data_IF_312843054745
#
_entry.id   IF_312843054745
#
_cell.length_a   1.000
_cell.length_b   1.000
_cell.length_c   1.000
_cell.angle_alpha   90.00
_cell.angle_beta   90.00
_cell.angle_gamma   90.00
#
_symmetry.space_group_name_H-M   'P 1'
#
loop_
_entity.id
_entity.type
_entity.pdbx_description
1 polymer ?
#
# COMPACT_ATOMS: atom_id res chain seq x y z
N UNK A 1 -40.14 -8.07 -52.89
CA UNK A 1 -39.18 -7.74 -53.71
C UNK A 1 -37.86 -8.70 -52.94
N UNK A 2 -37.10 -9.59 -53.05
CA UNK A 2 -36.39 -9.92 -52.62
C UNK A 2 -34.92 -9.51 -53.62
N UNK A 3 -33.66 -9.30 -52.66
CA UNK A 3 -32.61 -9.39 -53.31
C UNK A 3 -31.56 -10.11 -52.24
N UNK A 4 -31.41 -11.20 -52.11
CA UNK A 4 -30.08 -12.02 -51.02
C UNK A 4 -28.66 -11.53 -51.98
N UNK A 5 -28.00 -11.86 -50.90
CA UNK A 5 -26.49 -11.82 -51.17
C UNK A 5 -26.04 -12.43 -50.47
N UNK A 6 -24.93 -13.52 -50.71
CA UNK A 6 -24.61 -14.64 -50.23
C UNK A 6 -23.10 -14.39 -49.48
N UNK A 7 -23.17 -15.51 -48.73
CA UNK A 7 -21.98 -15.65 -47.45
C UNK A 7 -21.08 -16.71 -48.43
N UNK A 8 -19.68 -16.14 -48.26
CA UNK A 8 -18.45 -17.54 -49.36
C UNK A 8 -18.36 -18.20 -47.73
N UNK A 9 -18.42 -19.82 -48.20
CA UNK A 9 -18.06 -20.88 -47.70
C UNK A 9 -16.63 -20.72 -47.06
N UNK A 10 -16.14 -21.32 -46.38
CA UNK A 10 -14.55 -21.43 -46.39
C UNK A 10 -14.29 -23.12 -45.36
N UNK A 11 -14.34 -24.13 -45.92
CA UNK A 11 -14.43 -25.89 -45.87
C UNK A 11 -12.52 -25.77 -45.97
N UNK A 12 -11.60 -25.92 -44.79
CA UNK A 12 -10.14 -26.04 -44.43
C UNK A 12 -10.02 -27.21 -44.05
N UNK A 13 -10.34 -28.62 -43.94
CA UNK A 13 -9.88 -30.09 -43.52
C UNK A 13 -8.03 -30.13 -43.14
N UNK A 14 -7.81 -30.85 -42.30
CA UNK A 14 -6.43 -31.10 -41.86
C UNK A 14 -5.79 -30.73 -41.44
N UNK A 15 -4.74 -31.08 -40.07
CA UNK A 15 -4.39 -32.72 -40.03
C UNK A 15 -3.76 -32.83 -38.68
N UNK A 16 -3.79 -33.88 -37.84
CA UNK A 16 -3.13 -34.28 -36.41
C UNK A 16 -2.14 -34.91 -37.00
N UNK A 17 -1.13 -34.41 -35.92
CA UNK A 17 0.21 -34.88 -36.10
C UNK A 17 0.66 -34.78 -34.82
N UNK A 18 0.10 -36.04 -34.23
CA UNK A 18 0.96 -36.95 -32.74
C UNK A 18 2.54 -36.79 -32.86
N UNK A 19 3.05 -36.20 -32.28
CA UNK A 19 4.51 -36.65 -31.62
C UNK A 19 4.94 -36.75 -30.53
N UNK A 20 4.27 -38.46 -29.66
CA UNK A 20 5.30 -38.39 -28.17
C UNK A 20 7.09 -38.33 -28.44
N UNK A 21 7.56 -38.02 -28.09
CA UNK A 21 8.84 -38.79 -28.02
C UNK A 21 9.56 -38.43 -26.28
N UNK A 22 8.79 -39.17 -25.49
CA UNK A 22 9.79 -39.73 -24.29
C UNK A 22 11.47 -39.84 -24.65
N UNK A 23 12.61 -39.57 -23.99
CA UNK A 23 13.92 -40.16 -23.98
C UNK A 23 14.34 -38.62 -22.83
N UNK A 24 15.58 -39.02 -21.84
CA UNK A 24 15.88 -39.66 -21.14
C UNK A 24 16.64 -39.00 -19.52
N UNK A 25 16.35 -39.80 -18.85
CA UNK A 25 17.28 -39.51 -17.51
C UNK A 25 18.49 -39.10 -17.64
N UNK A 26 19.64 -37.95 -17.47
CA UNK A 26 20.80 -37.75 -17.83
C UNK A 26 21.31 -37.31 -16.50
N UNK A 27 21.85 -38.44 -15.72
CA UNK A 27 22.08 -37.95 -14.57
C UNK A 27 23.77 -37.39 -14.55
N UNK A 28 24.67 -36.13 -14.51
CA UNK A 28 25.80 -36.12 -14.29
C UNK A 28 26.23 -35.35 -13.24
N UNK A 29 27.19 -36.11 -12.50
CA UNK A 29 27.74 -35.30 -11.70
C UNK A 29 29.43 -34.26 -12.13
N UNK A 30 29.01 -33.76 -12.07
CA UNK A 30 30.22 -32.24 -12.52
C UNK A 30 30.51 -32.03 -11.11
N UNK A 31 31.74 -32.57 -10.89
CA UNK A 31 32.37 -32.09 -9.55
C UNK A 31 33.69 -31.17 -10.35
N UNK A 32 33.24 -29.91 -9.75
CA UNK A 32 34.12 -28.67 -10.41
C UNK A 32 34.70 -27.86 -9.76
N UNK A 33 35.93 -27.74 -9.20
CA UNK A 33 36.38 -26.58 -8.25
C UNK A 33 36.11 -25.46 -8.36
N UNK A 34 36.62 -24.48 -7.77
CA UNK A 34 37.40 -23.25 -7.91
C UNK A 34 36.41 -21.65 -8.41
N UNK A 35 35.69 -21.14 -7.51
CA UNK A 35 36.23 -19.68 -8.00
C UNK A 35 35.56 -18.66 -6.24
N UNK A 36 36.62 -18.58 -5.66
CA UNK A 36 36.27 -17.44 -4.51
C UNK A 36 35.94 -16.32 -5.19
N UNK A 37 34.67 -15.91 -5.43
CA UNK A 37 34.14 -14.01 -5.39
C UNK A 37 34.12 -14.15 -4.31
N UNK A 38 34.96 -13.00 -3.90
CA UNK A 38 35.11 -12.29 -2.45
C UNK A 38 33.70 -11.44 -2.78
N UNK A 39 32.18 -12.18 -1.99
CA UNK A 39 31.41 -10.87 -1.94
C UNK A 39 32.03 -9.63 -1.33
N UNK A 40 32.06 -8.50 -2.19
CA UNK A 40 32.01 -6.72 -1.79
C UNK A 40 31.00 -6.57 -1.53
N UNK A 41 30.61 -6.72 0.21
CA UNK A 41 29.88 -6.29 0.64
C UNK A 41 29.67 -4.60 0.74
N UNK A 42 28.46 -4.80 -0.85
CA UNK A 42 28.05 -3.15 -0.72
C UNK A 42 27.92 -2.41 0.04
N UNK A 43 28.55 -1.62 0.90
CA UNK A 43 28.14 -0.73 2.02
C UNK A 43 26.93 -0.05 1.83
N UNK A 44 26.00 -0.52 1.39
CA UNK A 44 24.62 0.43 1.40
C UNK A 44 24.89 1.31 2.71
N UNK A 45 25.19 2.32 2.36
CA UNK A 45 25.17 3.39 2.93
C UNK A 45 23.58 3.78 3.71
N UNK A 46 23.62 3.26 5.04
CA UNK A 46 22.32 3.44 5.62
C UNK A 46 22.20 5.14 5.62
N UNK A 47 20.85 5.76 5.16
CA UNK A 47 20.94 7.22 4.63
C UNK A 47 19.75 6.99 6.32
N UNK A 48 20.66 7.50 6.92
CA UNK A 48 20.01 8.30 8.55
C UNK A 48 18.58 8.33 8.56
N UNK A 49 17.95 7.55 9.42
CA UNK A 49 16.13 8.05 9.49
C UNK A 49 16.13 8.76 10.50
N UNK A 50 15.46 10.48 9.61
CA UNK A 50 15.14 11.15 10.40
C UNK A 50 13.64 11.40 11.22
N UNK A 51 13.82 11.97 12.29
CA UNK A 51 12.33 12.49 13.24
C UNK A 51 11.76 13.14 12.49
N UNK A 52 10.80 13.44 12.23
CA UNK A 52 10.09 14.65 11.67
C UNK A 52 9.71 15.75 12.59
N UNK A 53 10.10 15.63 13.87
CA UNK A 53 10.15 16.66 14.54
C UNK A 53 11.83 17.55 14.40
N UNK A 54 12.70 17.10 13.71
CA UNK A 54 14.15 17.34 13.61
C UNK A 54 14.63 17.94 12.77
N UNK A 55 13.33 17.73 11.72
CA UNK A 55 13.78 18.16 10.19
C UNK A 55 13.62 19.47 10.46
N UNK A 56 14.27 20.64 10.00
CA UNK A 56 14.53 22.04 9.86
C UNK A 56 13.41 22.56 8.71
N UNK A 57 12.56 23.35 9.29
CA UNK A 57 11.65 24.41 8.76
C UNK A 57 12.22 24.38 6.65
N UNK A 58 11.81 24.24 6.42
CA UNK A 58 11.84 24.53 4.46
C UNK A 58 10.33 24.09 3.83
N UNK A 59 10.88 25.33 2.44
CA UNK A 59 9.42 25.06 1.85
C UNK A 59 9.62 23.56 0.77
N UNK A 60 10.81 23.01 1.01
CA UNK A 60 10.72 21.70 -0.08
C UNK A 60 11.78 20.61 0.38
N UNK A 61 11.07 19.54 1.88
CA UNK A 61 11.97 18.88 1.89
C UNK A 61 11.50 17.24 1.23
N UNK A 62 9.86 17.47 1.37
CA UNK A 62 9.34 16.06 0.76
C UNK A 62 9.36 16.35 -0.44
N UNK A 63 9.26 17.23 -0.92
CA UNK A 63 9.10 16.97 -2.79
C UNK A 63 10.72 16.96 -2.94
N UNK A 64 10.81 15.64 -3.73
CA UNK A 64 12.48 15.18 -4.35
C UNK A 64 12.18 15.60 -5.71
N UNK A 65 13.27 16.24 -6.39
CA UNK A 65 13.42 16.16 -8.16
C UNK A 65 13.68 14.64 -8.42
N UNK A 66 14.01 13.62 -7.70
CA UNK A 66 14.35 12.09 -8.24
C UNK A 66 12.90 11.38 -7.47
N UNK A 67 12.35 10.77 -8.74
CA UNK A 67 11.43 9.62 -8.24
C UNK A 67 11.66 8.86 -7.48
N UNK A 68 12.90 8.17 -7.58
CA UNK A 68 13.53 6.57 -6.40
C UNK A 68 13.61 7.71 -5.19
N UNK A 69 14.37 8.81 -5.45
CA UNK A 69 14.74 9.11 -3.66
C UNK A 69 13.48 9.63 -3.44
N UNK A 70 12.28 10.08 -3.97
CA UNK A 70 11.10 10.54 -3.79
C UNK A 70 10.20 9.03 -2.89
N UNK A 71 10.16 8.24 -3.52
CA UNK A 71 9.41 6.82 -3.50
C UNK A 71 10.63 6.03 -1.98
N UNK A 72 11.84 6.24 -2.00
CA UNK A 72 13.06 6.36 -0.98
C UNK A 72 12.60 6.35 0.35
N UNK A 73 12.12 7.49 0.69
CA UNK A 73 12.17 8.53 1.74
C UNK A 73 11.57 7.39 2.95
N UNK A 74 12.42 7.86 4.21
CA UNK A 74 11.78 7.35 5.48
C UNK A 74 12.02 8.23 6.50
N UNK A 75 10.89 8.75 7.23
CA UNK A 75 10.86 9.67 8.08
C UNK A 75 10.11 9.08 8.96
N UNK A 76 10.47 8.76 10.40
CA UNK A 76 9.82 8.97 11.71
C UNK A 76 8.91 9.46 12.62
N UNK A 77 7.59 9.53 12.77
CA UNK A 77 7.58 10.40 13.84
C UNK A 77 7.19 9.65 15.15
N UNK A 78 7.43 10.45 16.20
CA UNK A 78 7.67 10.07 17.73
C UNK A 78 6.30 10.18 18.16
N UNK A 79 5.62 9.31 18.64
CA UNK A 79 3.99 9.02 19.59
C UNK A 79 5.07 9.29 20.53
N UNK A 80 4.27 9.92 21.70
CA UNK A 80 4.55 10.03 23.44
C UNK A 80 4.62 8.27 23.61
N UNK A 81 5.80 8.47 24.69
CA UNK A 81 6.40 7.22 25.23
C UNK A 81 7.48 7.08 24.45
N UNK A 82 8.43 7.84 23.53
CA UNK A 82 9.46 7.02 23.30
C UNK A 82 9.44 6.10 21.56
N UNK A 83 8.41 5.69 21.81
CA UNK A 83 8.23 4.92 20.51
C UNK A 83 8.37 5.62 19.06
N UNK A 84 9.00 5.39 18.45
CA UNK A 84 8.80 6.32 16.84
C UNK A 84 8.36 4.99 15.90
N UNK A 85 7.28 5.49 15.19
CA UNK A 85 6.54 4.81 13.67
C UNK A 85 7.09 5.48 12.67
N UNK A 86 7.57 4.67 11.87
CA UNK A 86 7.95 4.44 10.40
C UNK A 86 6.17 5.71 9.33
N UNK A 87 6.49 6.60 9.05
CA UNK A 87 6.11 7.02 8.38
C UNK A 87 5.35 6.27 6.93
N UNK A 88 4.25 5.93 6.80
CA UNK A 88 3.71 5.08 5.68
C UNK A 88 4.13 6.01 4.47
N UNK A 89 4.15 5.04 3.03
CA UNK A 89 4.21 5.87 1.55
C UNK A 89 3.12 6.56 1.36
N UNK A 90 1.78 6.87 2.10
CA UNK A 90 1.07 7.44 1.54
C UNK A 90 0.95 8.75 2.57
N UNK A 91 1.06 8.79 3.55
CA UNK A 91 1.18 9.67 4.17
C UNK A 91 3.10 10.86 3.80
N UNK A 92 3.95 10.15 3.36
CA UNK A 92 4.77 11.10 3.17
C UNK A 92 4.49 11.40 1.51
N UNK A 93 3.33 10.62 0.58
CA UNK A 93 3.43 11.39 -0.55
C UNK A 93 2.78 12.44 -0.26
N UNK A 94 1.44 12.33 0.63
CA UNK A 94 1.20 13.86 0.75
C UNK A 94 1.59 14.99 1.07
N UNK A 95 2.90 14.37 1.82
CA UNK A 95 3.37 15.79 2.08
C UNK A 95 4.27 16.22 1.35
N UNK A 96 4.77 15.59 0.29
CA UNK A 96 5.11 15.92 -1.18
C UNK A 96 4.31 16.70 -1.71
N UNK A 97 3.23 16.25 -1.88
CA UNK A 97 2.19 16.63 -2.80
C UNK A 97 1.79 17.97 -2.34
N UNK A 98 1.71 18.30 -1.03
CA UNK A 98 1.29 19.55 -0.45
C UNK A 98 2.47 20.59 -0.41
N UNK A 99 3.43 20.13 -0.34
CA UNK A 99 4.30 20.79 -0.96
C UNK A 99 4.45 21.78 -2.11
N UNK A 100 3.98 20.58 -2.89
CA UNK A 100 3.98 21.10 -4.54
C UNK A 100 2.98 22.12 -4.26
N UNK A 101 1.45 21.55 -4.19
CA UNK A 101 0.59 22.30 -4.13
C UNK A 101 0.49 23.63 -3.47
N UNK A 102 1.22 23.90 -2.40
CA UNK A 102 1.66 25.14 -1.73
C UNK A 102 2.31 26.01 -2.83
N UNK A 103 3.49 25.37 -3.61
CA UNK A 103 3.88 26.30 -4.66
C UNK A 103 3.33 26.52 -5.72
N UNK A 104 2.69 25.86 -6.37
CA UNK A 104 1.82 26.10 -7.36
C UNK A 104 0.24 27.12 -7.18
N UNK A 105 0.06 27.30 -5.29
CA UNK A 105 -1.29 27.58 -5.37
C UNK A 105 -2.52 27.26 -5.60
N UNK A 106 -2.84 25.94 -5.78
CA UNK A 106 -3.32 24.82 -6.08
C UNK A 106 -3.73 23.72 -5.16
N UNK A 107 -5.09 23.09 -4.49
CA UNK A 107 -5.19 21.89 -4.18
C UNK A 107 -4.95 21.80 -2.99
N UNK A 108 -5.40 20.81 -2.06
CA UNK A 108 -4.76 20.34 -0.64
C UNK A 108 -5.08 19.03 -0.52
N UNK A 109 -3.88 17.82 -0.10
CA UNK A 109 -4.36 16.51 -0.11
C UNK A 109 -3.99 16.17 1.56
N UNK A 110 -4.88 15.50 1.31
CA UNK A 110 -5.13 14.66 3.21
C UNK A 110 -4.52 13.26 3.27
N UNK A 111 -3.83 12.60 4.43
CA UNK A 111 -3.88 11.05 4.44
C UNK A 111 -4.73 10.51 5.25
N UNK A 112 -4.79 9.50 5.53
CA UNK A 112 -5.62 8.14 6.24
C UNK A 112 -4.69 7.49 6.41
N UNK A 113 -5.28 6.92 7.44
CA UNK A 113 -4.41 5.38 7.70
C UNK A 113 -4.84 4.08 6.72
N UNK A 114 -3.92 3.37 6.36
CA UNK A 114 -3.57 2.74 5.14
C UNK A 114 -4.45 1.72 5.53
N UNK A 115 -5.59 1.11 5.04
CA UNK A 115 -6.45 -0.79 5.31
C UNK A 115 -5.48 -1.25 6.16
N UNK A 116 -4.56 -2.01 5.97
CA UNK A 116 -3.02 -2.27 6.78
C UNK A 116 -2.95 -2.28 7.97
N UNK A 117 -3.55 -1.02 8.06
CA UNK A 117 -3.40 -0.03 9.76
C UNK A 117 -4.29 -0.37 10.71
N UNK A 118 -5.53 -0.95 10.09
CA UNK A 118 -6.92 -1.67 10.74
C UNK A 118 -6.45 -2.96 10.75
N UNK A 119 -5.27 -3.49 10.99
CA UNK A 119 -5.51 -4.91 11.08
C UNK A 119 -4.60 -5.31 11.85
N UNK A 120 -4.01 -4.56 12.45
CA UNK A 120 -2.55 -4.40 13.16
C UNK A 120 -3.66 -3.48 14.78
N UNK A 121 -3.94 -4.86 15.69
CA UNK A 121 -4.27 -4.11 16.57
C UNK A 121 -3.56 -4.99 18.40
N UNK A 122 -3.55 -4.02 18.98
CA UNK A 122 -2.80 -4.85 20.56
C UNK A 122 -3.64 -6.29 20.69
N UNK A 123 -2.96 -7.01 21.68
CA UNK A 123 -3.37 -8.30 22.33
C UNK A 123 -5.08 -7.58 22.85
N UNK A 124 -5.80 -8.51 23.28
CA UNK A 124 -7.16 -8.37 23.79
C UNK A 124 -7.47 -8.31 24.95
N UNK A 125 -6.26 -8.20 25.62
CA UNK A 125 -5.40 -7.61 27.08
C UNK A 125 -6.09 -6.10 26.89
N UNK A 126 -5.36 -5.16 26.32
CA UNK A 126 -5.45 -4.01 25.81
C UNK A 126 -6.83 -3.27 24.44
N UNK A 127 -7.02 -4.52 24.10
CA UNK A 127 -7.87 -4.48 22.89
C UNK A 127 -8.99 -5.17 23.29
N UNK A 128 -10.13 -5.25 24.04
CA UNK A 128 -11.12 -6.43 23.58
C UNK A 128 -11.98 -6.31 22.46
N UNK A 129 -12.15 -7.61 22.20
CA UNK A 129 -12.67 -7.78 20.45
C UNK A 129 -14.06 -6.82 20.65
N UNK A 130 -14.57 -6.58 21.30
CA UNK A 130 -15.92 -5.53 21.30
C UNK A 130 -15.49 -3.95 20.91
N UNK A 131 -14.30 -3.62 21.09
CA UNK A 131 -13.59 -2.43 20.52
C UNK A 131 -12.53 -2.36 19.77
N UNK A 132 -12.89 -3.73 18.92
CA UNK A 132 -12.05 -3.59 17.32
C UNK A 132 -13.06 -3.62 16.36
N UNK A 133 -12.68 -2.61 15.53
CA UNK A 133 -13.72 -1.97 14.62
C UNK A 133 -13.28 -2.86 13.22
N UNK A 134 -14.67 -3.00 12.56
CA UNK A 134 -14.79 -3.33 11.34
C UNK A 134 -13.64 -2.72 10.20
N UNK A 135 -13.46 -4.11 9.49
CA UNK A 135 -12.23 -3.71 8.46
C UNK A 135 -12.92 -2.85 7.34
N UNK A 136 -11.99 -1.55 7.01
CA UNK A 136 -12.73 -1.03 6.13
C UNK A 136 -13.45 -0.97 4.90
N UNK A 137 -14.90 -0.93 4.67
CA UNK A 137 -15.08 -1.27 2.74
C UNK A 137 -14.62 -0.32 2.03
N UNK A 138 -15.35 -0.88 0.90
CA UNK A 138 -14.64 -0.21 -0.66
C UNK A 138 -14.27 1.13 -0.87
N UNK A 139 -14.94 1.64 0.05
CA UNK A 139 -15.34 3.19 -0.24
C UNK A 139 -14.05 4.01 0.70
N UNK A 140 -13.10 3.11 1.21
CA UNK A 140 -12.53 3.99 2.26
C UNK A 140 -11.04 4.16 1.72
N UNK A 141 -10.54 5.43 1.71
CA UNK A 141 -9.40 6.44 1.25
C UNK A 141 -8.37 6.41 1.68
N UNK A 142 -7.31 6.19 1.13
CA UNK A 142 -6.27 6.07 2.22
C UNK A 142 -5.53 7.83 1.72
N UNK A 143 -6.16 8.30 0.59
CA UNK A 143 -5.33 10.30 0.50
C UNK A 143 -7.01 10.73 0.20
N UNK A 144 -7.00 11.83 0.09
CA UNK A 144 -8.13 13.07 -0.54
C UNK A 144 -7.43 14.33 -1.07
N UNK A 145 -7.98 14.89 -1.84
CA UNK A 145 -7.92 15.62 -2.14
C UNK A 145 -8.97 16.50 -2.20
N UNK A 146 -9.03 18.19 -2.06
CA UNK A 146 -9.59 19.54 -2.16
C UNK A 146 -9.03 20.23 -3.31
N UNK A 147 -9.79 20.82 -3.93
CA UNK A 147 -9.96 21.59 -5.09
C UNK A 147 -10.08 22.95 -4.14
N UNK A 148 -8.73 23.43 -3.57
CA UNK A 148 -8.29 24.47 -2.38
C UNK A 148 -7.51 25.63 -3.26
N UNK A 149 -7.63 26.62 -3.05
CA UNK A 149 -7.14 27.95 -3.65
C UNK A 149 -6.24 28.51 -2.34
N UNK A 150 -4.67 28.66 -2.44
CA UNK A 150 -3.99 29.27 -1.66
C UNK A 150 -4.10 30.50 -1.91
N UNK A 151 -4.27 31.45 -0.51
CA UNK A 151 -3.84 32.42 -0.09
C UNK A 151 -2.38 33.09 0.11
N UNK A 152 -1.94 33.82 -0.67
CA UNK A 152 -0.51 34.04 -0.15
C UNK A 152 -0.13 34.46 1.53
N UNK A 153 -1.19 34.55 2.23
CA UNK A 153 -1.03 34.59 3.49
C UNK A 153 -1.53 32.84 4.12
N UNK A 154 -1.80 31.92 3.74
CA UNK A 154 -2.39 30.30 4.04
C UNK A 154 -0.72 30.44 3.44
N UNK A 155 -0.90 30.21 2.10
CA UNK A 155 0.61 29.53 1.98
C UNK A 155 1.99 29.33 2.86
N UNK A 156 1.86 31.13 3.00
CA UNK A 156 2.97 31.62 4.10
C UNK A 156 3.48 30.82 5.37
N UNK A 157 2.47 30.50 6.07
CA UNK A 157 1.83 29.88 7.45
C UNK A 157 2.01 28.76 6.91
N UNK A 158 1.42 27.69 6.06
CA UNK A 158 1.95 26.40 5.62
C UNK A 158 3.30 26.37 5.98
N UNK A 159 3.87 26.96 4.84
CA UNK A 159 5.61 26.86 4.94
C UNK A 159 6.20 27.39 6.13
N UNK A 160 5.76 28.51 7.11
CA UNK A 160 6.44 28.65 7.92
C UNK A 160 6.12 27.51 9.58
N UNK A 161 5.49 26.49 8.53
CA UNK A 161 5.38 25.35 9.93
C UNK A 161 6.33 24.41 9.51
N UNK A 162 6.65 23.99 11.17
CA UNK A 162 7.42 22.62 10.96
C UNK A 162 7.01 21.78 10.13
N UNK A 163 7.56 21.06 9.75
CA UNK A 163 6.98 19.25 8.74
C UNK A 163 6.02 18.39 9.47
N UNK A 164 6.17 18.50 10.94
CA UNK A 164 5.11 17.87 12.10
C UNK A 164 3.75 18.91 12.07
N UNK A 165 3.96 19.80 12.09
CA UNK A 165 2.85 20.58 11.99
C UNK A 165 1.95 20.80 10.69
N UNK A 166 2.65 20.42 9.33
CA UNK A 166 2.27 20.06 8.39
C UNK A 166 1.44 18.91 8.11
N UNK A 167 2.00 17.73 8.72
CA UNK A 167 1.87 16.26 8.82
C UNK A 167 0.28 16.51 9.40
N UNK A 168 0.21 16.83 10.37
CA UNK A 168 -1.10 16.76 11.48
C UNK A 168 -2.31 17.96 10.89
N UNK A 169 -1.71 19.11 10.07
CA UNK A 169 -3.14 19.66 9.23
C UNK A 169 -3.25 18.95 8.29
N UNK A 170 -2.36 17.65 7.64
CA UNK A 170 -2.41 16.91 6.44
C UNK A 170 -3.46 15.63 6.97
N UNK A 171 -3.38 15.69 8.30
CA UNK A 171 -4.42 14.11 9.20
C UNK A 171 -6.12 14.42 8.96
N UNK A 172 -6.63 14.22 7.82
CA UNK A 172 -8.11 14.71 8.11
C UNK A 172 -9.01 14.27 9.07
N UNK A 173 -8.52 13.39 9.87
CA UNK A 173 -9.00 12.90 11.14
C UNK A 173 -8.47 13.92 12.53
N UNK A 174 -7.74 15.01 12.26
CA UNK A 174 -7.46 16.25 13.04
C UNK A 174 -8.16 17.50 12.57
N UNK A 175 -7.81 17.38 11.28
CA UNK A 175 -8.11 18.87 10.75
C UNK A 175 -9.17 18.08 9.34
N UNK A 176 -10.21 18.31 9.76
CA UNK A 176 -11.40 17.77 8.80
C UNK A 176 -11.60 19.10 7.96
N UNK A 177 -11.96 19.17 6.58
CA UNK A 177 -12.48 20.41 6.44
C UNK A 177 -14.08 20.58 6.51
N UNK A 178 -14.74 21.82 6.38
CA UNK A 178 -16.42 21.81 6.42
C UNK A 178 -16.72 20.65 5.83
N UNK A 179 -17.83 20.28 6.12
CA UNK A 179 -18.85 19.77 6.39
C UNK A 179 -19.42 19.67 4.31
N UNK A 180 -19.28 20.77 3.80
CA UNK A 180 -19.92 20.74 2.51
C UNK A 180 -19.15 20.77 1.88
N UNK A 181 -17.79 20.57 2.04
CA UNK A 181 -16.21 20.56 0.88
C UNK A 181 -16.40 19.24 -0.18
N UNK A 182 -16.33 19.50 -1.12
CA UNK A 182 -16.33 17.94 -1.78
C UNK A 182 -14.99 17.20 -1.80
N UNK A 183 -14.99 16.17 -1.38
CA UNK A 183 -13.90 15.19 -1.60
C UNK A 183 -13.25 14.65 -2.62
N UNK A 184 -12.47 13.94 -3.37
CA UNK A 184 -11.96 13.08 -4.28
C UNK A 184 -10.86 11.61 -3.82
N UNK A 185 -11.77 11.15 -3.16
CA UNK A 185 -10.83 9.82 -2.43
C UNK A 185 -10.16 8.94 -3.39
N UNK A 186 -8.96 8.45 -2.95
CA UNK A 186 -7.78 8.08 -3.33
C UNK A 186 -7.60 6.65 -2.75
N UNK A 187 -7.39 5.82 -3.41
CA UNK A 187 -6.79 4.18 -3.01
C UNK A 187 -5.28 4.33 -3.23
N UNK A 188 -4.61 3.90 -1.80
CA UNK A 188 -3.04 4.06 -2.45
C UNK A 188 -2.83 2.90 -2.13
N UNK A 189 -1.66 2.07 -3.15
CA UNK A 189 -0.87 0.71 -2.87
C UNK A 189 0.22 1.13 -3.63
N UNK A 190 1.14 0.46 -2.02
CA UNK A 190 2.22 0.72 -2.38
C UNK A 190 2.92 -0.96 -2.66
N UNK A 191 2.46 -1.65 -2.64
CA UNK A 191 2.65 -3.08 -2.65
C UNK A 191 1.70 -3.92 -3.53
N UNK A 192 2.33 -5.38 -4.33
CA UNK A 192 1.41 -5.60 -4.43
C UNK A 192 0.65 -7.04 -3.86
N UNK A 193 0.55 -6.88 -2.91
CA UNK A 193 -0.25 -7.35 -1.82
C UNK A 193 -1.38 -6.84 -1.34
N UNK A 194 -1.40 -5.46 -1.40
CA UNK A 194 -2.74 -4.59 -0.94
C UNK A 194 -3.75 -5.14 -2.05
N UNK A 195 -5.24 -4.81 -1.28
CA UNK A 195 -6.35 -5.04 -1.65
C UNK A 195 -6.99 -3.75 -2.65
N UNK A 196 -6.95 -3.52 -3.47
CA UNK A 196 -7.72 -2.87 -4.19
C UNK A 196 -9.12 -3.32 -4.84
N UNK A 197 -10.63 -1.78 -4.62
CA UNK A 197 -11.60 -2.36 -5.19
C UNK A 197 -12.13 -1.36 -5.60
N UNK A 198 -13.36 -1.81 -6.55
CA UNK A 198 -14.56 -1.12 -7.06
C UNK A 198 -15.24 -0.17 -5.67
N UNK A 199 -14.90 0.78 -6.63
CA UNK A 199 -15.85 1.66 -6.06
C UNK A 199 -17.39 2.23 -6.50
N UNK A 200 -18.66 2.37 -5.26
CA UNK A 200 -20.09 3.00 -6.03
C UNK A 200 -19.76 3.95 -6.88
N UNK A 201 -18.85 5.59 -6.63
CA UNK A 201 -18.74 6.41 -7.56
C UNK A 201 -16.90 6.83 -7.83
N UNK A 202 -17.03 7.12 -9.10
CA UNK A 202 -15.52 7.06 -9.73
C UNK A 202 -14.36 7.12 -8.61
N UNK A 203 -13.51 6.64 -8.46
CA UNK A 203 -12.21 7.51 -7.65
C UNK A 203 -11.10 7.11 -8.31
N UNK A 204 -9.72 7.66 -7.59
CA UNK A 204 -8.31 7.94 -7.92
C UNK A 204 -7.77 6.10 -7.41
N UNK A 205 -6.77 5.69 -8.01
CA UNK A 205 -6.34 4.77 -7.44
C UNK A 205 -4.92 5.01 -8.14
N UNK A 206 -3.67 5.33 -7.06
CA UNK A 206 -2.77 5.82 -7.12
C UNK A 206 -1.39 4.63 -6.58
N UNK A 207 -0.88 3.80 -8.00
CA UNK A 207 -0.24 3.05 -7.43
C UNK A 207 1.32 3.52 -7.67
N UNK A 208 2.17 3.11 -6.21
CA UNK A 208 3.57 3.56 -6.00
C UNK A 208 4.66 2.50 -6.41
N UNK A 209 5.43 1.94 -6.99
CA UNK A 209 6.29 1.40 -7.33
C UNK A 209 7.59 2.22 -6.69
N UNK A 210 8.94 1.60 -6.97
CA UNK A 210 10.32 2.04 -6.19
C UNK A 210 10.44 3.19 -7.39
N UNK A 211 10.53 3.34 -8.61
CA UNK A 211 10.50 4.12 -9.33
C UNK A 211 9.45 5.54 -10.20
N UNK A 212 8.36 5.10 -9.67
CA UNK A 212 7.40 5.63 -10.42
C UNK A 212 5.90 5.46 -9.60
N UNK A 213 5.00 6.74 -9.95
CA UNK A 213 3.82 6.36 -9.78
C UNK A 213 2.80 6.21 -10.67
N UNK A 214 1.81 5.39 -10.55
CA UNK A 214 0.56 5.38 -11.77
C UNK A 214 -0.41 5.99 -11.31
N UNK A 215 -1.37 6.76 -11.95
CA UNK A 215 -2.47 7.63 -11.71
C UNK A 215 -3.71 6.76 -12.49
N UNK A 216 -4.65 5.65 -12.01
CA UNK A 216 -6.04 5.67 -12.75
C UNK A 216 -6.63 5.59 -11.89
N UNK A 217 -8.23 6.00 -12.82
CA UNK A 217 -9.63 5.51 -12.23
C UNK A 217 -9.55 4.13 -11.59
N UNK A 218 -10.97 4.40 -10.92
CA UNK A 218 -11.44 2.83 -10.42
C UNK A 218 -11.78 1.92 -12.03
N UNK A 219 -12.66 2.53 -12.72
CA UNK A 219 -12.99 2.16 -14.28
C UNK A 219 -11.82 1.84 -14.93
N UNK A 220 -11.03 2.35 -14.54
CA UNK A 220 -9.89 2.25 -15.90
C UNK A 220 -8.90 0.85 -15.56
N UNK A 221 -8.81 0.90 -14.13
CA UNK A 221 -8.09 0.02 -13.41
C UNK A 221 -8.73 -1.62 -13.48
N UNK A 222 -10.24 -1.35 -13.51
CA UNK A 222 -11.26 -2.31 -13.99
C UNK A 222 -10.98 -2.93 -15.09
N UNK A 223 -10.80 -1.96 -16.13
CA UNK A 223 -10.53 -2.31 -17.42
C UNK A 223 -9.14 -3.15 -17.97
N UNK A 224 -8.50 -2.46 -17.26
CA UNK A 224 -6.88 -3.06 -17.59
C UNK A 224 -6.77 -4.49 -16.34
N UNK A 225 -7.07 -4.64 -15.61
CA UNK A 225 -6.59 -5.84 -14.28
C UNK A 225 -7.74 -6.68 -14.07
N UNK A 226 -9.14 -6.48 -14.97
CA UNK A 226 -10.41 -7.29 -14.59
C UNK A 226 -10.80 -7.09 -13.10
N UNK A 227 -11.84 -7.52 -13.17
CA UNK A 227 -12.72 -8.30 -11.89
C UNK A 227 -11.84 -9.55 -11.20
N UNK A 228 -11.80 -9.61 -10.15
CA UNK A 228 -11.14 -11.36 -9.63
C UNK A 228 -11.43 -12.65 -10.25
N UNK A 229 -10.66 -13.37 -10.45
CA UNK A 229 -10.94 -14.45 -12.09
C UNK A 229 -11.80 -15.43 -11.35
N UNK A 230 -13.02 -15.61 -12.20
CA UNK A 230 -14.08 -16.60 -11.81
C UNK A 230 -13.11 -18.14 -11.40
N UNK A 231 -13.80 -18.53 -10.31
CA UNK A 231 -13.25 -20.24 -10.02
C UNK A 231 -11.84 -20.53 -9.46
N UNK A 232 -11.48 -18.93 -9.41
CA UNK A 232 -10.77 -19.04 -7.61
C UNK A 232 -11.44 -18.60 -6.62
N UNK A 233 -10.41 -18.95 -5.58
CA UNK A 233 -11.24 -18.93 -3.92
C UNK A 233 -11.45 -17.16 -4.11
N UNK A 234 -12.71 -17.29 -3.78
CA UNK A 234 -13.11 -16.10 -3.30
C UNK A 234 -11.48 -15.00 -2.59
N UNK A 235 -11.76 -14.19 -3.00
CA UNK A 235 -10.63 -12.89 -1.76
C UNK A 235 -11.25 -12.97 -0.44
N UNK A 236 -10.46 -13.05 0.72
CA UNK A 236 -10.29 -12.87 1.76
C UNK A 236 -10.93 -10.96 2.07
N UNK A 237 -11.23 -10.93 3.20
CA UNK A 237 -11.51 -9.35 3.39
C UNK A 237 -12.88 -8.88 3.68
N UNK A 238 -13.26 -7.33 3.56
CA UNK A 238 -14.22 -7.02 3.57
C UNK A 238 -14.95 -6.71 2.28
N UNK A 239 -15.97 -6.92 1.67
CA UNK A 239 -16.56 -6.77 0.43
C UNK A 239 -15.89 -7.57 -0.76
N UNK A 240 -15.32 -8.92 -0.94
CA UNK A 240 -14.67 -9.53 -1.51
C UNK A 240 -15.43 -9.49 -3.24
N UNK A 241 -16.28 -9.27 -3.08
CA UNK A 241 -17.08 -9.07 -5.19
C UNK A 241 -16.68 -7.69 -5.44
N UNK A 242 -16.22 -6.55 -4.44
CA UNK A 242 -16.03 -5.35 -5.09
C UNK A 242 -14.27 -5.62 -5.24
N UNK A 243 -13.22 -7.11 -4.97
CA UNK A 243 -11.88 -6.64 -5.32
C UNK A 243 -11.77 -6.82 -6.86
N UNK A 244 -10.55 -5.57 -6.85
CA UNK A 244 -10.60 -5.84 -8.18
C UNK A 244 -8.47 -6.63 -8.28
N UNK A 245 -8.59 -7.50 -9.24
CA UNK A 245 -7.55 -8.07 -9.36
C UNK A 245 -6.18 -7.90 -9.05
N UNK A 246 -5.78 -8.63 -8.60
CA UNK A 246 -3.88 -8.11 -8.61
C UNK A 246 -3.39 -7.47 -9.72
N UNK A 247 -2.76 -6.42 -9.32
CA UNK A 247 -1.79 -5.32 -10.43
C UNK A 247 -0.01 -5.85 -10.31
N UNK A 248 -0.08 -6.51 -10.02
CA UNK A 248 1.44 -7.45 -9.99
C UNK A 248 2.30 -6.88 -10.84
N UNK A 249 1.76 -6.61 -12.13
CA UNK A 249 2.66 -6.69 -13.53
C UNK A 249 3.34 -4.93 -13.40
N UNK A 250 2.64 -3.96 -12.69
CA UNK A 250 2.79 -2.67 -12.13
C UNK A 250 4.46 -2.85 -11.45
N UNK A 251 4.81 -4.03 -10.44
CA UNK A 251 5.75 -4.46 -9.57
C UNK A 251 6.59 -5.22 -10.73
N UNK A 252 6.52 -6.02 -11.62
CA UNK A 252 6.89 -6.85 -11.96
C UNK A 252 6.22 -7.17 -13.39
N UNK A 253 7.12 -6.37 -14.46
CA UNK A 253 6.44 -6.15 -15.81
C UNK A 253 6.15 -7.44 -16.69
N UNK A 254 7.12 -9.00 -15.85
CA UNK A 254 6.98 -10.15 -16.64
C UNK A 254 5.61 -11.30 -16.55
N UNK A 255 5.16 -10.06 -15.12
CA UNK A 255 3.96 -11.22 -15.07
C UNK A 255 3.01 -11.48 -16.07
N UNK A 256 2.91 -9.96 -16.86
CA UNK A 256 1.89 -10.14 -17.51
C UNK A 256 1.90 -8.63 -18.34
N UNK A 257 2.85 -9.07 -19.54
CA UNK A 257 3.53 -8.05 -20.31
C UNK A 257 2.38 -7.17 -21.35
N UNK A 258 0.89 -7.74 -21.20
CA UNK A 258 0.11 -6.87 -21.99
C UNK A 258 -0.37 -5.52 -20.95
N UNK A 259 -0.76 -6.05 -20.43
CA UNK A 259 -1.29 -5.14 -19.01
C UNK A 259 -0.36 -4.20 -18.15
N UNK A 260 1.05 -4.90 -18.26
CA UNK A 260 2.28 -3.87 -17.92
C UNK A 260 1.94 -2.83 -18.72
N UNK A 261 1.88 -2.88 -20.23
CA UNK A 261 2.29 -1.63 -21.73
C UNK A 261 0.56 -1.21 -21.20
N UNK A 262 -0.32 -1.69 -20.84
CA UNK A 262 -1.76 -0.95 -20.71
C UNK A 262 -1.52 0.48 -19.85
N UNK A 263 -0.56 -0.34 -18.96
CA UNK A 263 -0.52 1.20 -17.60
C UNK A 263 0.71 1.96 -17.61
N UNK A 264 1.10 1.71 -19.01
CA UNK A 264 2.53 3.29 -19.71
C UNK A 264 1.77 4.27 -19.46
N UNK A 265 0.64 4.65 -19.91
CA UNK A 265 -0.10 6.51 -20.19
C UNK A 265 -0.51 6.65 -19.17
N UNK A 266 -0.51 5.79 -17.60
CA UNK A 266 -0.67 6.69 -16.79
C UNK A 266 0.44 6.69 -15.82
N UNK A 267 1.34 6.16 -16.31
CA UNK A 267 2.99 6.62 -15.56
C UNK A 267 3.50 8.01 -15.12
N UNK A 268 3.45 8.61 -14.00
CA UNK A 268 4.38 9.75 -13.46
C UNK A 268 6.23 9.17 -12.85
N UNK A 269 7.01 10.13 -13.79
CA UNK A 269 8.27 9.71 -13.37
C UNK A 269 8.33 11.21 -12.30
N UNK A 270 7.56 11.74 -12.56
CA UNK A 270 8.30 13.18 -11.35
C UNK A 270 6.76 13.96 -10.88
N UNK A 271 7.15 14.34 -9.79
CA UNK A 271 5.72 14.06 -8.77
C UNK A 271 4.90 15.19 -9.00
N UNK A 272 5.46 16.30 -9.52
CA UNK A 272 5.10 17.46 -10.45
C UNK A 272 3.78 17.14 -11.71
N UNK A 273 4.07 15.46 -12.19
CA UNK A 273 3.06 15.58 -13.37
C UNK A 273 2.34 14.93 -12.55
N UNK A 274 2.91 13.84 -11.79
CA UNK A 274 1.59 13.56 -10.60
C UNK A 274 0.19 14.55 -10.14
N UNK A 275 0.63 15.49 -9.78
CA UNK A 275 0.21 16.51 -8.77
C UNK A 275 -0.73 17.55 -9.83
N UNK A 276 0.05 17.68 -11.48
CA UNK A 276 -0.73 17.88 -12.74
C UNK A 276 -2.35 17.12 -12.68
N UNK A 277 -1.10 15.91 -12.77
CA UNK A 277 -2.36 15.19 -13.04
C UNK A 277 -3.74 14.72 -11.73
N UNK A 278 -3.25 14.76 -10.76
CA UNK A 278 -4.50 14.47 -9.81
C UNK A 278 -5.27 15.92 -10.03
N UNK A 279 -4.58 17.03 -10.13
CA UNK A 279 -5.56 18.36 -9.99
C UNK A 279 -5.84 18.08 -11.32
N UNK A 280 -5.42 18.11 -12.52
CA UNK A 280 -6.65 18.68 -13.39
C UNK A 280 -7.73 17.06 -13.70
N UNK A 281 -7.52 16.38 -13.04
CA UNK A 281 -8.33 14.68 -13.36
C UNK A 281 -9.74 14.99 -11.99
N UNK A 282 -9.42 15.74 -10.95
CA UNK A 282 -10.22 16.23 -10.25
C UNK A 282 -10.74 17.70 -10.32
N UNK A 283 -11.23 17.66 -11.85
CA UNK A 283 -11.92 18.89 -12.30
C UNK A 283 -13.45 18.11 -12.01
N UNK A 284 -14.92 18.90 -11.23
CA UNK A 284 -16.11 17.94 -11.67
C UNK A 284 -16.86 17.91 -12.76
N UNK A 285 -15.97 18.68 -13.91
CA UNK A 285 -16.70 18.43 -15.21
C UNK A 285 -15.66 16.57 -15.47
N UNK A 286 -15.07 16.50 -15.38
CA UNK A 286 -14.02 14.84 -15.74
C UNK A 286 -14.27 14.01 -14.80
N UNK A 287 -13.91 14.63 -13.10
CA UNK A 287 -14.12 13.46 -12.37
C UNK A 287 -15.74 13.89 -11.31
N UNK A 288 -16.18 12.94 -10.77
CA UNK A 288 -17.37 13.91 -9.84
C UNK A 288 -16.72 13.63 -8.32
N UNK A 289 -16.63 14.62 -7.51
CA UNK A 289 -16.47 14.64 -6.11
C UNK A 289 -16.62 12.91 -5.90
N UNK A 290 -16.18 12.35 -4.92
CA UNK A 290 -16.48 10.55 -4.39
C UNK A 290 -17.25 11.06 -3.21
N UNK A 291 -17.32 11.91 -2.42
CA UNK A 291 -18.09 12.54 -1.26
C UNK A 291 -17.80 13.69 -0.84
N UNK A 292 -18.74 13.99 0.20
CA UNK A 292 -18.39 15.71 1.26
C UNK A 292 -17.58 15.26 2.24
N UNK A 293 -17.06 15.86 2.80
CA UNK A 293 -16.73 15.62 4.23
C UNK A 293 -17.32 15.30 5.36
N UNK A 294 -18.64 15.81 5.24
CA UNK A 294 -19.81 15.30 5.98
C UNK A 294 -19.72 14.16 6.65
N UNK A 295 -19.74 13.45 4.86
CA UNK A 295 -20.06 11.71 4.82
C UNK A 295 -18.63 11.24 5.20
N UNK A 296 -17.89 11.60 5.50
CA UNK A 296 -16.55 10.84 5.79
C UNK A 296 -16.41 10.53 7.83
N UNK A 297 -16.80 10.61 8.31
CA UNK A 297 -17.61 9.98 10.01
C UNK A 297 -18.24 8.88 9.58
N UNK A 298 -19.15 8.67 8.51
CA UNK A 298 -19.51 7.33 8.31
C UNK A 298 -19.08 6.06 7.92
N UNK A 299 -17.69 6.84 7.09
CA UNK A 299 -16.60 5.87 5.98
C UNK A 299 -15.58 5.37 6.83
N UNK A 300 -15.55 6.32 8.34
CA UNK A 300 -14.35 5.35 8.91
C UNK A 300 -15.35 4.44 9.73
N UNK A 301 -14.15 3.06 10.54
CA UNK A 301 -14.90 2.25 10.64
C UNK A 301 -14.91 2.19 12.29
N UNK A 302 -16.07 2.11 13.19
CA UNK A 302 -15.90 2.25 14.22
C UNK A 302 -16.53 0.63 15.26
N UNK A 303 -16.24 0.95 16.33
CA UNK A 303 -16.30 -0.15 16.76
C UNK A 303 -18.37 -0.58 16.95
N UNK A 304 -18.71 -1.71 17.07
CA UNK A 304 -20.25 -1.59 16.73
C UNK A 304 -20.94 -0.87 18.16
N UNK A 305 -20.68 -1.11 19.15
CA UNK A 305 -21.32 -0.31 20.12
C UNK A 305 -20.45 0.51 21.03
N UNK A 306 -20.53 1.72 22.03
CA UNK A 306 -20.02 2.32 22.79
C UNK A 306 -19.87 1.39 23.97
N UNK A 307 -18.33 0.95 24.97
CA UNK A 307 -18.55 0.44 25.67
C UNK A 307 -17.89 1.61 26.71
N UNK A 308 -18.33 0.92 27.82
CA UNK A 308 -17.42 1.58 29.38
C UNK A 308 -15.88 1.85 29.08
N UNK A 309 -15.37 3.04 29.14
CA UNK A 309 -13.73 3.11 29.00
C UNK A 309 -13.24 2.59 30.58
N UNK A 310 -12.22 2.01 29.95
CA UNK A 310 -11.60 1.65 31.74
C UNK A 310 -11.69 3.19 32.37
N UNK A 311 -12.00 2.93 33.62
CA UNK A 311 -11.22 4.62 34.35
C UNK A 311 -10.10 4.51 33.74
N UNK A 312 -9.40 6.20 34.23
CA UNK A 312 -8.30 6.62 34.51
C UNK A 312 -7.83 6.20 35.81
N UNK A 313 -6.50 5.94 35.48
CA UNK A 313 -6.07 5.45 36.38
C UNK A 313 -5.86 3.79 37.16
N UNK A 314 -6.88 3.29 36.11
CA UNK A 314 -6.57 1.74 36.39
C UNK A 314 -5.33 1.08 36.01
N UNK A 315 -4.53 0.72 37.20
CA UNK A 315 -2.80 0.26 36.67
C UNK A 315 -3.30 -0.70 36.43
N UNK A 316 -3.17 -1.20 35.12
CA UNK A 316 -2.84 -3.19 35.19
C UNK A 316 -1.81 -3.87 35.49
N UNK A 317 -2.33 -3.98 36.80
CA UNK A 317 -1.38 -5.17 37.25
C UNK A 317 -0.24 -5.63 36.88
N UNK A 318 1.21 -5.69 36.32
CA UNK A 318 2.01 -6.38 35.90
C UNK A 318 1.55 -7.29 34.90
N UNK A 319 2.22 -6.82 33.21
CA UNK A 319 2.49 -7.33 32.33
C UNK A 319 3.87 -6.94 30.93
N UNK A 320 4.36 -7.26 31.13
CA UNK A 320 5.47 -6.65 30.28
C UNK A 320 5.06 -6.99 28.68
N UNK A 321 5.45 -4.97 28.29
CA UNK A 321 4.97 -4.84 26.83
C UNK A 321 5.47 -5.85 25.92
N UNK A 322 4.63 -6.89 25.46
CA UNK A 322 4.96 -7.32 24.47
C UNK A 322 4.91 -7.01 23.24
N UNK A 323 6.08 -6.46 22.03
CA UNK A 323 6.18 -5.94 20.90
C UNK A 323 4.65 -6.25 20.30
N UNK A 324 4.12 -4.92 19.59
CA UNK A 324 2.75 -4.91 18.56
C UNK A 324 3.22 -5.49 17.42
N UNK A 325 5.11 -6.30 16.84
CA UNK A 325 5.44 -6.48 16.03
C UNK A 325 4.56 -7.11 14.53
N UNK A 326 4.11 -7.81 13.49
CA UNK A 326 3.60 -8.10 13.03
C UNK A 326 5.03 -9.81 12.99
N UNK A 327 4.45 -10.54 14.15
CA UNK A 327 5.02 -11.75 13.63
C UNK A 327 5.05 -12.33 12.00
N UNK A 328 6.35 -12.27 11.43
CA UNK A 328 6.55 -12.68 10.16
C UNK A 328 6.26 -14.21 10.35
N UNK A 329 4.84 -14.65 9.82
CA UNK A 329 4.54 -16.15 9.73
C UNK A 329 5.85 -16.98 9.46
N UNK A 330 6.97 -16.09 8.44
CA UNK A 330 7.74 -16.93 7.70
C UNK A 330 9.34 -17.12 9.10
N UNK A 331 8.98 -16.31 9.98
CA UNK A 331 10.27 -16.81 11.26
C UNK A 331 9.50 -17.93 11.96
N UNK A 332 8.38 -18.06 12.50
CA UNK A 332 8.21 -18.69 13.12
C UNK A 332 8.20 -20.19 12.96
N UNK A 333 7.75 -20.51 11.57
CA UNK A 333 8.19 -21.95 10.74
C UNK A 333 9.87 -22.06 11.11
N UNK A 334 10.77 -20.78 11.06
CA UNK A 334 12.15 -21.77 11.24
C UNK A 334 12.41 -21.42 12.44
N UNK A 335 12.30 -21.17 13.51
CA UNK A 335 12.53 -21.15 14.99
C UNK A 335 11.86 -22.36 15.37
N UNK A 336 10.54 -22.78 15.27
CA UNK A 336 9.97 -24.65 15.75
C UNK A 336 10.73 -25.73 14.86
N UNK A 337 11.28 -25.19 13.66
CA UNK A 337 12.40 -26.22 12.95
C UNK A 337 13.72 -26.29 13.85
N UNK A 338 14.46 -25.44 14.22
CA UNK A 338 15.55 -24.68 15.18
C UNK A 338 15.51 -25.60 16.46
N UNK A 339 14.65 -25.37 17.16
CA UNK A 339 14.20 -25.67 18.46
C UNK A 339 14.21 -27.54 18.00
N UNK A 340 13.21 -27.82 17.10
CA UNK A 340 13.49 -29.64 17.25
C UNK A 340 14.31 -30.51 17.10
N UNK A 341 15.40 -29.55 16.47
CA UNK A 341 16.58 -29.87 16.22
C UNK A 341 17.51 -30.25 16.89
N UNK A 342 17.47 -29.22 18.10
CA UNK A 342 18.06 -29.06 19.11
C UNK A 342 17.78 -29.96 20.28
N UNK A 343 16.44 -30.65 20.48
CA UNK A 343 15.80 -31.35 20.99
C UNK A 343 16.51 -32.68 20.90
N UNK A 344 16.43 -33.51 19.65
CA UNK A 344 17.11 -34.78 19.67
C UNK A 344 18.33 -34.62 19.39
N UNK A 345 19.11 -33.77 19.46
CA UNK A 345 20.32 -33.99 19.80
C UNK A 345 20.97 -34.18 21.20
N UNK A 346 20.11 -33.44 22.14
CA UNK A 346 20.23 -33.71 23.28
C UNK A 346 20.21 -35.13 23.65
N UNK A 347 19.11 -35.89 23.45
CA UNK A 347 18.34 -37.25 23.76
C UNK A 347 19.71 -37.95 23.95
N UNK A 348 20.17 -38.20 22.05
CA UNK A 348 21.40 -38.79 21.65
C UNK A 348 22.67 -39.10 22.66
N UNK A 349 23.47 -38.13 23.36
CA UNK A 349 24.70 -37.96 24.01
C UNK A 349 24.32 -38.57 24.99
N UNK A 350 23.02 -38.66 26.19
CA UNK A 350 22.43 -39.70 27.30
C UNK A 350 22.64 -40.75 26.99
N UNK A 351 22.51 -41.47 25.78
CA UNK A 351 22.50 -43.07 25.90
C UNK A 351 24.05 -43.67 26.19
N UNK A 352 24.65 -42.99 25.20
CA UNK A 352 26.30 -43.00 25.13
C UNK A 352 27.03 -43.30 26.62
N UNK A 353 26.39 -42.72 27.32
CA UNK A 353 26.76 -42.58 28.86
C UNK A 353 26.70 -43.55 29.68
N UNK A 354 25.76 -44.47 29.45
CA UNK A 354 25.21 -45.88 30.09
C UNK A 354 26.23 -47.12 30.13
N UNK A 355 27.09 -47.23 29.42
CA UNK A 355 27.88 -48.19 28.69
C UNK A 355 29.56 -48.05 29.41
N UNK A 356 29.50 -47.73 30.51
CA UNK A 356 30.76 -48.11 30.90
C UNK A 356 31.09 -48.70 32.26
#
# INVERSE_FOLDING_TARGET
MDEIAEQPQNDGSGEEVQTSQKLTKGKRKGRGKNTGQAKGKRQTKKTATTALREIEVSARHFWKQDMTEQLSQEVLDSRGMGKQRKLPGNELTVMALNEVAAEFGKGFFFHMLTREAWTSWPGEEFHPRSRIPELPGSRFPALLYINYTWTQESRQAFLSDTHRGRYLKSDIMINPPEPLVPLYAMQYVSSNNQSLYKTPTESLILLATDTSFYLVTTTEMERIGGGWPIGKRPPRGPEPEKRLNTVGYVWDRNKDTVRAAAMLPYQSLHLEDLYQRIVNRCNPLDLPSTFTAGDLPGLIPRPPAPEAGLPLGTMHEDQGFRSAHPASRRGEHRNSKKKARQSSDQDSAEEDAMIT
#
